data_IF_510784975450
#
_entry.id   IF_510784975450
#
_cell.length_a   1.000
_cell.length_b   1.000
_cell.length_c   1.000
_cell.angle_alpha   90.00
_cell.angle_beta   90.00
_cell.angle_gamma   90.00
#
_symmetry.space_group_name_H-M   'P 1'
#
loop_
_entity.id
_entity.type
_entity.pdbx_description
1 polymer ?
#
# COMPACT_ATOMS: atom_id res chain seq x y z
N UNK A 1 -31.80 38.44 46.29
CA UNK A 1 -33.29 37.64 45.69
C UNK A 1 -33.30 37.11 44.15
N UNK A 2 -32.64 36.13 43.84
CA UNK A 2 -32.40 34.96 43.05
C UNK A 2 -32.73 33.90 42.88
N UNK A 3 -33.80 33.09 43.08
CA UNK A 3 -34.01 31.75 43.31
C UNK A 3 -35.71 32.01 42.42
N UNK A 4 -35.09 31.32 40.62
CA UNK A 4 -36.63 30.57 40.02
C UNK A 4 -36.55 30.83 38.64
N UNK A 5 -35.73 30.12 37.88
CA UNK A 5 -35.80 29.72 36.88
C UNK A 5 -35.10 28.56 36.01
N UNK A 6 -35.36 27.47 36.30
CA UNK A 6 -35.23 25.98 35.11
C UNK A 6 -36.54 25.11 35.55
N UNK A 7 -37.11 25.17 34.87
CA UNK A 7 -38.57 24.28 34.84
C UNK A 7 -38.60 24.57 33.29
N UNK A 8 -38.72 23.40 32.69
CA UNK A 8 -39.40 23.06 31.52
C UNK A 8 -38.75 22.73 30.06
N UNK A 9 -38.09 21.52 29.76
CA UNK A 9 -37.82 21.53 28.28
C UNK A 9 -37.26 19.87 28.04
N UNK A 10 -38.18 19.34 28.89
CA UNK A 10 -38.66 17.74 28.88
C UNK A 10 -39.97 17.90 27.86
N UNK A 11 -39.50 18.48 26.62
CA UNK A 11 -41.07 18.44 25.74
C UNK A 11 -39.75 17.49 24.24
N UNK A 12 -39.89 16.02 24.49
CA UNK A 12 -39.80 15.00 23.56
C UNK A 12 -40.53 15.56 22.30
N UNK A 13 -40.23 15.68 21.29
CA UNK A 13 -41.42 15.59 19.75
C UNK A 13 -41.95 14.31 19.75
N UNK A 14 -43.52 14.92 19.49
CA UNK A 14 -44.18 14.00 19.21
C UNK A 14 -43.94 12.99 17.80
N UNK A 15 -43.34 12.05 17.63
CA UNK A 15 -42.86 11.01 17.09
C UNK A 15 -43.55 11.56 15.55
N UNK A 16 -43.93 11.43 14.16
CA UNK A 16 -45.24 11.55 13.07
C UNK A 16 -45.21 9.97 13.10
N UNK A 17 -46.41 9.74 12.78
CA UNK A 17 -47.15 8.76 12.17
C UNK A 17 -47.12 8.68 11.01
N UNK A 18 -45.89 7.86 10.97
CA UNK A 18 -45.72 8.29 9.16
C UNK A 18 -47.12 6.84 8.74
N UNK A 19 -47.92 6.94 7.89
CA UNK A 19 -48.79 6.03 7.54
C UNK A 19 -48.13 5.18 6.54
N UNK A 20 -49.02 4.15 6.56
CA UNK A 20 -48.85 3.06 5.98
C UNK A 20 -49.16 3.01 4.51
N UNK A 21 -47.62 3.58 3.46
CA UNK A 21 -47.50 3.58 2.11
C UNK A 21 -48.00 2.02 2.01
N UNK A 22 -48.55 1.72 1.02
CA UNK A 22 -49.28 0.73 0.09
C UNK A 22 -48.04 0.76 -0.74
N UNK A 23 -47.38 -0.98 -0.60
CA UNK A 23 -46.88 -0.79 -2.01
C UNK A 23 -47.22 -1.51 -3.00
N UNK A 24 -46.84 -1.14 -4.58
CA UNK A 24 -47.08 -1.40 -5.56
C UNK A 24 -47.48 -2.83 -5.58
N UNK A 25 -48.65 -3.53 -5.95
CA UNK A 25 -48.59 -5.09 -6.50
C UNK A 25 -47.56 -5.56 -7.40
N UNK A 26 -46.58 -6.54 -7.01
CA UNK A 26 -45.32 -7.02 -8.03
C UNK A 26 -46.33 -7.88 -8.62
N UNK A 27 -46.66 -7.20 -10.07
CA UNK A 27 -47.38 -8.21 -11.10
C UNK A 27 -46.46 -8.84 -11.18
N UNK A 28 -46.22 -10.46 -11.51
CA UNK A 28 -45.57 -11.61 -12.07
C UNK A 28 -45.71 -11.34 -13.03
N UNK A 29 -44.54 -10.81 -13.51
CA UNK A 29 -43.50 -10.50 -14.77
C UNK A 29 -42.45 -11.53 -15.20
N UNK A 30 -42.93 -11.62 -16.44
CA UNK A 30 -42.52 -12.86 -17.44
C UNK A 30 -41.00 -13.11 -17.33
N UNK A 31 -40.57 -14.05 -17.35
CA UNK A 31 -38.98 -14.30 -17.20
C UNK A 31 -38.39 -14.70 -18.78
N UNK A 32 -38.27 -13.36 -19.20
CA UNK A 32 -37.25 -13.19 -20.30
C UNK A 32 -35.99 -13.84 -20.45
N UNK A 33 -35.96 -15.29 -20.88
CA UNK A 33 -35.13 -16.21 -21.34
C UNK A 33 -34.28 -15.00 -22.55
N UNK A 34 -33.18 -14.89 -22.07
CA UNK A 34 -31.64 -13.89 -22.78
C UNK A 34 -31.01 -15.24 -23.28
N UNK A 35 -31.66 -15.63 -24.81
CA UNK A 35 -31.17 -16.91 -25.59
C UNK A 35 -30.05 -16.48 -26.11
N UNK A 36 -28.72 -16.59 -25.66
CA UNK A 36 -27.21 -16.31 -26.19
C UNK A 36 -27.19 -17.27 -27.06
N UNK A 37 -27.48 -17.31 -28.73
CA UNK A 37 -27.13 -17.91 -29.75
C UNK A 37 -27.50 -16.43 -30.66
N UNK A 38 -26.19 -16.60 -30.77
CA UNK A 38 -25.64 -16.00 -32.28
C UNK A 38 -24.02 -15.26 -32.61
N UNK A 39 -23.73 -16.63 -33.01
CA UNK A 39 -22.45 -16.35 -33.82
C UNK A 39 -22.68 -15.75 -34.68
N UNK A 40 -21.63 -14.34 -34.80
CA UNK A 40 -21.47 -13.84 -36.34
C UNK A 40 -20.05 -14.02 -36.42
N UNK A 41 -19.47 -14.62 -37.31
CA UNK A 41 -18.54 -14.45 -38.43
C UNK A 41 -17.98 -13.18 -38.76
N UNK A 42 -16.87 -12.96 -38.61
CA UNK A 42 -16.29 -11.43 -39.41
C UNK A 42 -14.96 -11.67 -39.25
N UNK A 43 -14.26 -12.24 -40.72
CA UNK A 43 -12.80 -12.50 -40.37
C UNK A 43 -12.33 -11.96 -41.14
N UNK A 44 -11.07 -10.78 -40.81
CA UNK A 44 -9.93 -10.45 -41.91
C UNK A 44 -8.92 -9.99 -41.18
N UNK A 45 -7.49 -11.45 -41.61
CA UNK A 45 -6.42 -11.19 -42.01
C UNK A 45 -5.44 -10.01 -41.97
N UNK A 46 -4.89 -9.83 -40.42
CA UNK A 46 -3.50 -8.65 -40.36
C UNK A 46 -2.30 -9.55 -40.29
N UNK A 47 -1.93 -10.45 -41.33
CA UNK A 47 -0.34 -10.91 -41.14
C UNK A 47 0.13 -10.04 -41.91
N UNK A 48 1.21 -9.02 -42.10
CA UNK A 48 2.20 -8.82 -41.90
C UNK A 48 3.60 -8.65 -40.81
N UNK A 49 4.88 -9.35 -41.44
CA UNK A 49 6.06 -9.16 -41.46
C UNK A 49 6.31 -8.03 -41.65
N UNK A 50 7.77 -7.23 -41.18
CA UNK A 50 8.43 -6.49 -41.98
C UNK A 50 9.51 -6.34 -41.29
N UNK A 51 10.62 -6.87 -41.17
CA UNK A 51 12.24 -6.83 -40.96
C UNK A 51 12.51 -5.24 -41.13
N UNK A 52 13.52 -4.45 -40.67
CA UNK A 52 14.70 -3.80 -41.18
C UNK A 52 14.26 -2.64 -41.81
N UNK A 53 14.31 -1.41 -41.11
CA UNK A 53 15.29 -0.24 -42.16
C UNK A 53 15.22 0.72 -41.45
N UNK A 54 16.34 1.38 -41.57
CA UNK A 54 17.29 2.38 -40.95
C UNK A 54 16.59 4.07 -40.95
N UNK A 55 16.89 4.66 -40.31
CA UNK A 55 17.05 5.98 -40.30
C UNK A 55 16.16 6.98 -41.09
N UNK A 56 15.74 8.59 -41.38
CA UNK A 56 16.80 9.54 -40.46
C UNK A 56 16.10 10.19 -39.92
N UNK A 57 17.01 11.49 -39.04
CA UNK A 57 16.80 12.82 -38.22
C UNK A 57 16.15 13.45 -39.28
N UNK A 58 15.16 14.35 -38.51
CA UNK A 58 14.69 15.30 -39.53
C UNK A 58 14.76 16.47 -38.35
N UNK A 59 14.87 17.67 -38.84
CA UNK A 59 15.23 18.50 -38.43
C UNK A 59 13.95 19.89 -37.74
N UNK A 60 14.61 20.83 -36.41
CA UNK A 60 13.78 21.55 -35.77
C UNK A 60 12.71 22.68 -36.77
N UNK A 61 11.35 22.51 -36.45
CA UNK A 61 10.79 23.84 -36.84
C UNK A 61 9.83 24.91 -35.80
N UNK A 62 10.36 25.77 -35.91
CA UNK A 62 9.72 26.91 -35.09
C UNK A 62 8.75 27.12 -35.34
N UNK A 63 8.10 27.01 -33.99
CA UNK A 63 6.07 27.15 -33.94
C UNK A 63 6.64 29.18 -33.41
N UNK A 64 6.19 29.47 -34.45
CA UNK A 64 5.74 31.10 -33.97
C UNK A 64 4.18 31.39 -33.32
N UNK A 65 4.48 31.76 -32.19
CA UNK A 65 3.93 32.70 -31.32
C UNK A 65 2.81 33.20 -32.00
N UNK A 66 1.68 33.57 -31.74
CA UNK A 66 0.98 35.51 -32.19
C UNK A 66 0.94 36.37 -30.74
N UNK A 67 1.11 37.14 -31.57
CA UNK A 67 1.68 38.43 -30.17
C UNK A 67 -0.07 39.18 -29.63
N UNK A 68 -0.08 38.99 -28.33
CA UNK A 68 -1.21 39.75 -27.74
C UNK A 68 -1.36 41.12 -27.96
N UNK A 69 -1.85 42.37 -28.46
CA UNK A 69 -1.63 43.53 -27.81
C UNK A 69 -2.16 44.08 -26.43
N UNK A 70 -0.67 44.12 -25.46
CA UNK A 70 -0.97 44.65 -24.13
C UNK A 70 -1.22 46.71 -24.15
N UNK A 71 -2.10 46.91 -23.48
CA UNK A 71 -2.25 48.56 -23.06
C UNK A 71 -1.58 48.83 -22.43
N UNK A 72 -0.36 50.19 -22.48
CA UNK A 72 0.23 51.13 -22.33
C UNK A 72 -0.47 51.41 -20.58
N UNK A 73 0.54 51.26 -19.69
CA UNK A 73 0.88 52.26 -18.64
C UNK A 73 1.57 52.31 -17.41
N UNK A 74 2.42 52.95 -17.81
CA UNK A 74 3.14 53.97 -16.73
C UNK A 74 3.50 52.76 -15.28
N UNK A 75 4.82 52.76 -14.84
CA UNK A 75 5.82 53.59 -14.03
C UNK A 75 7.14 52.98 -13.86
N UNK A 76 8.13 53.05 -14.21
CA UNK A 76 9.66 53.45 -13.98
C UNK A 76 9.85 53.52 -12.54
N UNK A 77 10.10 52.20 -11.96
CA UNK A 77 11.39 52.01 -10.63
C UNK A 77 12.64 51.35 -11.30
N UNK A 78 13.40 52.55 -11.10
CA UNK A 78 14.94 52.27 -11.12
C UNK A 78 15.38 51.82 -9.71
N UNK A 79 16.32 50.34 -9.98
CA UNK A 79 17.12 50.15 -8.73
C UNK A 79 18.32 49.51 -9.66
N UNK A 80 19.25 50.29 -10.01
CA UNK A 80 20.69 49.80 -9.45
C UNK A 80 21.12 48.46 -9.89
N UNK A 81 22.27 48.19 -10.64
CA UNK A 81 23.07 46.99 -11.36
C UNK A 81 24.16 46.82 -10.09
N UNK A 82 24.24 45.71 -9.82
CA UNK A 82 25.44 45.43 -8.90
C UNK A 82 26.66 44.79 -10.10
N UNK A 83 27.43 45.31 -10.32
CA UNK A 83 28.74 44.88 -10.76
C UNK A 83 29.83 43.50 -10.55
N UNK A 84 29.58 42.70 -11.61
CA UNK A 84 30.54 41.51 -11.23
C UNK A 84 31.96 41.99 -11.86
N UNK A 85 32.64 41.26 -10.64
CA UNK A 85 34.00 41.37 -10.85
C UNK A 85 34.80 40.01 -11.98
N UNK A 86 35.21 40.56 -13.00
CA UNK A 86 35.72 39.33 -13.76
C UNK A 86 37.14 38.98 -13.13
N UNK A 87 37.70 37.48 -13.56
CA UNK A 87 38.92 36.88 -13.33
C UNK A 87 39.42 36.38 -14.27
N UNK A 88 39.97 36.35 -14.67
CA UNK A 88 40.33 34.86 -16.17
C UNK A 88 41.99 34.18 -15.92
N UNK A 89 41.92 33.90 -16.91
CA UNK A 89 43.30 32.84 -17.40
C UNK A 89 43.25 31.33 -17.01
N UNK A 90 42.81 30.39 -18.25
CA UNK A 90 43.22 29.39 -18.48
C UNK A 90 45.22 29.47 -18.07
N UNK A 91 45.59 27.97 -18.17
CA UNK A 91 46.25 27.88 -19.19
C UNK A 91 46.00 26.20 -19.59
N UNK A 92 46.10 25.75 -20.82
CA UNK A 92 46.41 24.29 -21.74
C UNK A 92 47.73 23.77 -21.25
N UNK A 93 47.91 22.74 -20.97
CA UNK A 93 48.64 21.62 -20.98
C UNK A 93 48.09 20.20 -20.74
N UNK A 94 48.56 19.00 -21.25
CA UNK A 94 48.77 18.47 -22.52
C UNK A 94 48.53 17.12 -22.81
N UNK A 95 48.57 16.47 -23.65
CA UNK A 95 48.71 15.38 -24.40
C UNK A 95 49.47 14.56 -23.73
N UNK A 96 49.32 12.97 -23.40
CA UNK A 96 50.25 12.06 -23.15
C UNK A 96 48.89 10.91 -23.33
N UNK A 97 50.02 10.21 -24.55
CA UNK A 97 49.23 8.33 -24.81
C UNK A 97 50.40 7.83 -23.81
N UNK A 98 50.00 6.94 -23.47
CA UNK A 98 50.56 5.40 -22.53
C UNK A 98 50.09 4.23 -22.48
N UNK A 99 50.35 3.29 -23.34
CA UNK A 99 49.82 1.77 -23.07
C UNK A 99 50.46 1.02 -21.57
N UNK A 100 49.76 0.75 -20.95
CA UNK A 100 49.77 -0.88 -20.64
C UNK A 100 48.40 -1.54 -19.92
N UNK A 101 48.25 -2.42 -21.05
CA UNK A 101 48.64 -3.80 -20.52
C UNK A 101 47.88 -4.48 -19.53
N UNK A 102 46.99 -5.19 -19.11
CA UNK A 102 47.14 -6.53 -18.37
C UNK A 102 46.69 -6.77 -16.94
N UNK A 103 45.66 -6.33 -17.11
CA UNK A 103 44.64 -6.76 -15.81
C UNK A 103 44.38 -8.30 -15.56
N UNK A 104 45.23 -9.50 -15.08
CA UNK A 104 45.24 -10.34 -14.88
C UNK A 104 44.26 -10.56 -13.36
N UNK A 105 43.12 -11.62 -13.43
CA UNK A 105 42.17 -11.45 -12.54
C UNK A 105 42.69 -12.19 -11.41
N UNK A 106 43.24 -11.58 -9.71
CA UNK A 106 42.99 -11.59 -8.58
C UNK A 106 41.69 -12.56 -8.37
N UNK A 107 42.10 -13.51 -8.08
CA UNK A 107 41.56 -14.41 -7.21
C UNK A 107 42.08 -14.39 -5.97
N UNK A 108 40.91 -13.94 -4.79
CA UNK A 108 40.70 -13.78 -3.30
C UNK A 108 40.32 -15.09 -2.89
N UNK A 109 40.17 -15.51 -2.91
CA UNK A 109 39.83 -17.17 -1.52
C UNK A 109 40.49 -16.37 -0.31
N UNK A 110 39.48 -15.68 0.62
CA UNK A 110 39.68 -15.86 2.19
C UNK A 110 38.47 -16.02 3.07
N UNK A 111 38.18 -17.45 3.26
CA UNK A 111 38.03 -17.51 4.06
C UNK A 111 38.38 -17.08 5.77
N UNK A 112 37.43 -16.70 6.27
CA UNK A 112 37.81 -16.41 8.00
C UNK A 112 37.28 -17.85 8.72
N UNK A 113 38.55 -19.08 9.02
CA UNK A 113 38.49 -19.31 9.82
C UNK A 113 38.05 -18.96 11.19
N UNK A 114 37.05 -19.08 11.89
CA UNK A 114 36.83 -18.47 12.79
C UNK A 114 36.99 -20.38 14.09
N UNK A 115 37.90 -20.24 14.72
CA UNK A 115 38.51 -20.56 15.64
C UNK A 115 37.83 -21.17 17.26
N UNK A 116 37.09 -22.78 16.76
CA UNK A 116 36.23 -23.23 18.20
C UNK A 116 37.39 -22.83 19.34
N UNK A 117 36.85 -21.91 20.05
CA UNK A 117 37.20 -21.68 21.87
C UNK A 117 36.37 -22.38 22.30
N UNK A 118 36.26 -23.75 23.10
CA UNK A 118 35.77 -24.31 23.77
C UNK A 118 36.33 -23.08 25.39
N UNK A 119 34.81 -23.12 25.73
CA UNK A 119 34.80 -22.09 27.26
C UNK A 119 33.57 -23.02 27.56
N UNK A 120 34.25 -23.78 28.85
CA UNK A 120 33.61 -24.52 29.91
C UNK A 120 32.31 -23.57 30.51
N UNK A 121 31.31 -23.79 31.02
CA UNK A 121 30.39 -23.20 32.01
C UNK A 121 28.95 -24.07 32.37
N UNK A 122 29.72 -25.42 33.30
CA UNK A 122 28.97 -25.41 34.38
C UNK A 122 27.62 -25.89 34.14
N UNK A 123 27.62 -27.33 34.26
CA UNK A 123 26.56 -27.98 34.73
C UNK A 123 25.96 -27.35 36.01
N UNK A 124 24.07 -26.80 36.14
CA UNK A 124 23.11 -27.15 37.10
C UNK A 124 22.80 -27.83 37.46
N UNK A 125 22.40 -29.03 38.10
CA UNK A 125 21.83 -29.54 38.62
C UNK A 125 20.43 -29.18 39.39
N UNK A 126 19.36 -29.96 38.48
CA UNK A 126 18.15 -29.68 38.99
C UNK A 126 17.94 -30.29 40.47
N UNK A 127 17.73 -29.75 41.71
CA UNK A 127 17.14 -30.07 42.67
C UNK A 127 15.59 -30.63 42.77
N UNK A 128 15.68 -32.00 42.94
CA UNK A 128 13.92 -32.55 43.60
C UNK A 128 13.85 -31.88 45.16
N UNK A 129 13.34 -30.82 44.93
CA UNK A 129 12.19 -29.92 45.47
C UNK A 129 10.66 -30.38 46.22
N UNK A 130 11.12 -31.46 46.60
CA UNK A 130 9.76 -32.00 47.87
C UNK A 130 9.28 -30.81 48.66
N UNK A 131 8.12 -30.38 47.78
CA UNK A 131 6.99 -29.56 48.73
C UNK A 131 6.04 -30.42 49.23
N UNK A 132 6.26 -30.44 50.30
CA UNK A 132 5.21 -31.40 51.09
C UNK A 132 3.78 -30.25 51.27
N UNK A 133 2.79 -30.07 49.96
CA UNK A 133 1.54 -29.38 50.58
C UNK A 133 0.72 -30.01 51.24
N UNK A 134 0.49 -29.69 52.81
CA UNK A 134 -0.25 -30.20 53.71
C UNK A 134 -1.81 -30.23 52.55
N UNK A 135 -2.18 -31.04 52.84
CA UNK A 135 -3.47 -31.57 52.07
C UNK A 135 -4.92 -30.72 53.68
N UNK A 136 -4.94 -29.79 53.17
CA UNK A 136 -6.45 -29.01 53.88
C UNK A 136 -7.71 -29.28 53.24
N UNK A 137 -8.30 -30.47 53.75
CA UNK A 137 -9.59 -30.83 53.00
C UNK A 137 -10.89 -29.62 52.92
N UNK A 138 -10.92 -29.07 51.90
CA UNK A 138 -12.06 -28.12 51.76
C UNK A 138 -13.59 -28.74 52.38
N UNK A 139 -14.53 -27.82 53.13
CA UNK A 139 -15.20 -28.47 53.58
C UNK A 139 -16.41 -28.16 52.07
N UNK A 140 -17.14 -29.07 52.63
CA UNK A 140 -18.36 -29.09 51.13
C UNK A 140 -19.34 -27.94 51.52
N UNK A 141 -18.86 -26.85 50.81
CA UNK A 141 -19.75 -25.52 50.44
C UNK A 141 -20.83 -25.70 49.62
N UNK A 142 -22.31 -25.77 50.58
CA UNK A 142 -23.48 -25.59 49.86
C UNK A 142 -23.63 -24.84 48.52
N UNK A 143 -23.70 -25.88 47.42
CA UNK A 143 -24.03 -25.64 46.12
C UNK A 143 -24.83 -25.04 46.36
N UNK A 144 -25.61 -23.39 45.88
CA UNK A 144 -26.54 -22.93 45.81
C UNK A 144 -26.50 -23.59 43.90
N UNK A 145 -27.82 -24.38 43.50
CA UNK A 145 -28.22 -24.48 42.57
C UNK A 145 -28.32 -23.38 41.63
N UNK A 146 -27.53 -23.64 40.44
CA UNK A 146 -27.33 -22.07 39.26
C UNK A 146 -28.75 -22.27 38.54
N UNK A 147 -29.37 -20.67 38.90
CA UNK A 147 -30.03 -20.24 38.49
C UNK A 147 -30.35 -20.01 37.32
N UNK A 148 -30.81 -20.46 36.67
CA UNK A 148 -31.35 -20.59 35.04
C UNK A 148 -31.97 -19.23 34.57
N UNK A 149 -30.63 -17.83 34.59
CA UNK A 149 -31.31 -16.57 34.19
C UNK A 149 -30.74 -17.45 32.28
N UNK A 150 -31.91 -16.57 32.29
CA UNK A 150 -32.32 -16.63 30.44
C UNK A 150 -31.02 -15.32 29.99
N UNK A 151 -30.10 -16.34 29.58
CA UNK A 151 -29.24 -14.98 29.08
C UNK A 151 -29.82 -14.51 27.95
N UNK A 152 -29.64 -13.42 27.84
CA UNK A 152 -29.98 -12.34 26.92
C UNK A 152 -29.10 -12.27 25.61
N UNK A 153 -29.58 -12.86 24.40
CA UNK A 153 -28.43 -13.18 23.35
C UNK A 153 -27.84 -11.93 23.26
N UNK A 154 -26.23 -12.83 22.96
CA UNK A 154 -25.38 -11.57 22.97
C UNK A 154 -25.39 -11.15 21.67
N UNK A 155 -25.57 -9.53 21.70
CA UNK A 155 -25.80 -8.40 20.44
C UNK A 155 -24.79 -8.72 19.08
N UNK A 156 -25.34 -9.42 18.13
CA UNK A 156 -24.11 -9.57 17.41
C UNK A 156 -23.16 -8.73 17.06
N UNK A 157 -21.67 -9.52 16.72
CA UNK A 157 -20.70 -7.94 16.96
C UNK A 157 -20.69 -7.60 16.16
N UNK A 158 -20.09 -5.90 16.35
CA UNK A 158 -20.23 -4.88 15.40
C UNK A 158 -19.42 -5.16 14.24
N UNK A 159 -19.87 -4.58 13.38
CA UNK A 159 -18.22 -4.58 12.14
C UNK A 159 -17.41 -3.45 12.55
N UNK A 160 -16.17 -4.30 12.44
CA UNK A 160 -14.99 -3.06 12.70
C UNK A 160 -14.72 -2.48 11.87
N UNK A 161 -14.53 -1.37 12.27
CA UNK A 161 -14.47 -0.10 11.32
C UNK A 161 -13.05 0.47 11.49
N UNK A 162 -12.84 0.53 10.10
CA UNK A 162 -10.77 1.30 9.89
C UNK A 162 -10.96 2.09 10.07
N UNK A 163 -9.82 3.01 10.80
CA UNK A 163 -9.80 4.05 10.39
C UNK A 163 -8.88 4.47 8.98
N UNK A 164 -9.52 5.84 8.85
CA UNK A 164 -9.17 6.55 7.42
C UNK A 164 -8.44 6.94 6.40
N UNK A 165 -7.04 6.24 6.88
CA UNK A 165 -6.03 6.63 6.12
C UNK A 165 -6.56 5.06 5.49
N UNK A 166 -6.53 4.09 5.89
CA UNK A 166 -6.58 2.67 5.35
C UNK A 166 -8.23 2.66 4.24
N UNK A 167 -8.54 3.31 4.23
CA UNK A 167 -9.86 3.42 3.67
C UNK A 167 -9.65 4.18 1.86
N UNK A 168 -10.98 3.57 1.33
CA UNK A 168 -10.62 4.47 0.04
C UNK A 168 -11.06 5.82 0.30
N UNK A 169 -10.05 6.60 -0.85
CA UNK A 169 -10.60 8.16 -0.79
C UNK A 169 -12.12 8.66 -0.88
N UNK A 170 -12.26 9.30 0.25
CA UNK A 170 -13.91 9.56 0.24
C UNK A 170 -14.08 11.09 0.64
N UNK A 171 -14.18 12.46 -0.02
CA UNK A 171 -14.15 13.62 0.08
C UNK A 171 -15.28 14.11 1.50
N UNK A 172 -15.79 13.31 1.95
CA UNK A 172 -16.63 13.34 3.14
C UNK A 172 -16.21 12.51 4.45
N UNK A 173 -15.20 11.78 4.07
CA UNK A 173 -15.06 11.34 5.30
C UNK A 173 -13.39 11.12 5.18
N UNK A 174 -12.62 10.90 4.61
CA UNK A 174 -11.18 11.01 4.51
C UNK A 174 -11.08 12.45 4.20
N UNK A 175 -10.08 12.28 5.80
CA UNK A 175 -9.63 13.88 6.17
C UNK A 175 -8.49 14.15 5.75
N UNK A 176 -7.58 12.99 4.32
CA UNK A 176 -6.41 13.59 3.96
C UNK A 176 -6.62 12.73 2.57
N UNK A 177 -5.86 13.08 1.87
CA UNK A 177 -5.91 12.66 0.13
C UNK A 177 -4.39 11.88 0.22
N UNK A 178 -4.14 10.70 0.50
CA UNK A 178 -2.95 10.08 0.89
C UNK A 178 -2.71 9.28 -0.73
N UNK A 179 -1.21 9.25 -0.74
CA UNK A 179 -1.06 9.22 -2.03
C UNK A 179 0.58 7.94 -1.21
N UNK A 180 0.15 6.48 -1.76
CA UNK A 180 1.31 5.65 -1.35
C UNK A 180 1.52 4.66 -2.94
N UNK A 181 2.93 4.63 -2.85
CA UNK A 181 3.31 3.67 -3.91
C UNK A 181 4.31 2.63 -3.19
N UNK A 182 3.45 1.39 -3.05
CA UNK A 182 3.88 0.26 -2.13
C UNK A 182 5.06 -0.32 -2.64
N UNK A 183 5.77 -0.24 -4.09
CA UNK A 183 7.09 -0.24 -4.55
C UNK A 183 8.14 0.63 -3.50
N UNK A 184 7.88 1.69 -2.66
CA UNK A 184 8.45 2.26 -2.34
C UNK A 184 8.47 2.67 -0.69
N UNK A 185 9.41 2.41 0.45
CA UNK A 185 8.74 2.58 1.81
C UNK A 185 8.11 3.29 2.36
N UNK A 186 7.24 2.64 3.50
CA UNK A 186 5.98 3.50 3.84
C UNK A 186 6.32 4.84 4.63
N UNK A 187 8.03 5.22 4.61
CA UNK A 187 8.18 6.34 5.72
C UNK A 187 7.91 8.01 4.41
N UNK A 188 8.05 6.98 2.81
CA UNK A 188 7.66 8.21 1.96
C UNK A 188 6.11 8.34 1.24
N UNK A 189 5.25 8.06 2.28
CA UNK A 189 3.50 8.12 1.96
C UNK A 189 3.49 9.80 2.03
N UNK A 190 2.72 10.04 1.34
CA UNK A 190 2.74 12.07 0.96
C UNK A 190 1.13 11.97 1.29
N UNK A 191 0.60 13.31 1.83
CA UNK A 191 -0.53 14.13 1.88
C UNK A 191 -1.01 15.02 0.35
N UNK A 192 -1.24 14.71 -0.33
CA UNK A 192 -2.25 14.91 -1.48
C UNK A 192 -3.39 16.19 -1.13
N UNK A 193 -3.78 16.16 -0.25
CA UNK A 193 -4.68 17.64 -0.13
C UNK A 193 -4.19 18.27 -0.46
N UNK A 194 -3.15 18.84 -0.48
CA UNK A 194 -2.58 20.47 -0.53
C UNK A 194 -1.38 20.03 -1.92
N UNK A 195 -0.91 21.70 -2.22
CA UNK A 195 0.23 21.35 -3.09
C UNK A 195 0.57 22.58 -2.89
N UNK A 196 2.35 22.13 -2.54
CA UNK A 196 3.17 20.91 -2.80
C UNK A 196 2.72 19.38 -1.74
N UNK A 197 2.40 18.26 -2.25
CA UNK A 197 2.40 16.98 -1.56
C UNK A 197 3.45 17.11 -0.07
N UNK A 198 2.81 16.86 0.98
CA UNK A 198 3.49 17.15 2.00
C UNK A 198 3.96 16.06 2.22
N UNK A 199 5.07 15.10 3.38
CA UNK A 199 5.16 13.80 3.90
C UNK A 199 3.77 13.56 5.09
N UNK A 200 3.80 12.62 5.20
CA UNK A 200 2.73 12.25 6.34
C UNK A 200 3.48 11.90 7.36
N UNK A 201 2.77 12.37 8.41
CA UNK A 201 3.54 12.66 9.77
C UNK A 201 3.43 11.22 10.77
N UNK A 202 4.24 11.15 11.19
CA UNK A 202 4.41 9.53 12.13
C UNK A 202 3.33 9.61 13.21
N UNK A 203 3.17 10.77 13.48
CA UNK A 203 2.14 10.40 14.40
C UNK A 203 0.44 10.08 14.00
N UNK A 204 0.55 10.35 12.83
CA UNK A 204 -0.40 9.48 12.03
C UNK A 204 -0.90 8.30 11.67
N UNK A 205 0.59 7.77 11.26
CA UNK A 205 0.46 6.58 11.23
C UNK A 205 0.89 5.60 12.13
N UNK A 206 1.18 6.07 13.61
CA UNK A 206 1.11 5.46 15.21
C UNK A 206 -0.49 5.26 15.28
N UNK A 207 -1.30 5.38 14.52
CA UNK A 207 -2.74 5.91 15.13
C UNK A 207 -3.26 3.93 15.29
N UNK A 208 -4.51 3.68 15.72
CA UNK A 208 -4.73 2.38 15.47
C UNK A 208 -5.57 2.11 14.13
N UNK A 209 -4.95 0.98 13.51
CA UNK A 209 -5.55 0.78 12.33
C UNK A 209 -7.49 0.25 12.23
N UNK A 210 -8.14 0.37 13.57
CA UNK A 210 -9.60 0.11 13.28
C UNK A 210 -9.76 0.97 14.92
N UNK A 211 -11.43 0.96 15.03
CA UNK A 211 -11.54 1.52 16.38
C UNK A 211 -11.19 0.68 17.61
N UNK A 212 -11.60 -0.58 17.23
CA UNK A 212 -11.41 -1.50 18.16
C UNK A 212 -9.70 -2.03 17.84
N UNK A 213 -8.98 -2.13 18.81
CA UNK A 213 -7.78 -2.59 18.55
C UNK A 213 -8.04 -4.59 18.06
N UNK A 214 -6.86 -4.41 17.04
CA UNK A 214 -7.22 -5.78 16.83
C UNK A 214 -5.28 -6.58 16.83
N UNK A 215 -6.21 -7.77 17.02
CA UNK A 215 -4.69 -8.57 16.89
C UNK A 215 -3.64 -9.06 15.79
N UNK A 216 -4.48 -9.43 15.40
CA UNK A 216 -4.38 -9.53 13.67
C UNK A 216 -5.35 -9.24 12.93
N UNK A 217 -4.82 -8.96 11.62
CA UNK A 217 -5.87 -8.80 10.50
C UNK A 217 -4.92 -9.45 8.97
N UNK A 218 -5.66 -10.32 7.79
CA UNK A 218 -5.34 -10.38 7.00
C UNK A 218 -5.90 -9.66 5.60
N UNK A 219 -4.99 -9.51 5.10
CA UNK A 219 -5.25 -8.58 3.79
C UNK A 219 -4.79 -9.98 2.48
N UNK A 220 -5.55 -9.51 1.33
CA UNK A 220 -6.10 -10.24 0.29
C UNK A 220 -5.57 -8.82 -1.14
N UNK A 221 -4.68 -8.81 -2.32
CA UNK A 221 -4.71 -8.61 -3.49
C UNK A 221 -5.74 -8.99 -4.06
N UNK A 222 -6.70 -8.24 -4.96
CA UNK A 222 -7.31 -8.67 -6.23
C UNK A 222 -6.36 -9.55 -7.05
N UNK A 223 -5.65 -8.43 -7.12
CA UNK A 223 -4.80 -8.96 -8.53
C UNK A 223 -3.75 -10.21 -8.36
N UNK A 224 -3.32 -10.29 -6.80
CA UNK A 224 -2.66 -11.09 -6.99
C UNK A 224 -2.66 -12.24 -5.31
N UNK A 225 -3.45 -12.80 -5.96
CA UNK A 225 -4.37 -13.89 -4.66
C UNK A 225 -3.83 -14.68 -3.88
N UNK A 226 -2.67 -15.21 -4.09
CA UNK A 226 -2.10 -16.25 -3.77
C UNK A 226 -1.06 -15.91 -3.09
N UNK A 227 -0.93 -14.70 -2.22
CA UNK A 227 -0.22 -13.96 -1.67
C UNK A 227 -1.25 -13.43 -0.41
N UNK A 228 -1.54 -13.98 0.68
CA UNK A 228 -2.03 -13.26 1.74
C UNK A 228 -1.67 -12.43 2.49
N UNK A 229 -1.77 -11.31 2.86
CA UNK A 229 -1.22 -10.54 3.65
C UNK A 229 -1.18 -10.14 5.14
N UNK A 230 -0.42 -10.59 6.23
CA UNK A 230 -0.96 -11.10 7.57
C UNK A 230 0.07 -9.96 8.12
N UNK A 231 -1.11 -9.07 8.48
CA UNK A 231 -0.27 -7.84 9.70
C UNK A 231 -0.49 -8.39 11.02
N UNK A 232 0.28 -8.16 11.97
CA UNK A 232 0.87 -8.61 13.47
C UNK A 232 1.29 -6.73 14.10
N UNK A 233 0.50 -6.81 15.49
CA UNK A 233 1.08 -5.43 15.97
C UNK A 233 2.81 -5.56 15.86
N UNK A 234 2.77 -4.22 15.94
CA UNK A 234 4.49 -4.19 16.49
C UNK A 234 4.42 -4.05 18.03
N UNK A 235 3.73 -3.89 18.55
CA UNK A 235 3.78 -3.25 20.08
C UNK A 235 2.38 -3.51 20.43
N UNK A 236 2.23 -3.06 21.95
CA UNK A 236 1.13 -3.28 22.34
C UNK A 236 -0.26 -2.42 22.16
N UNK A 237 -1.42 -2.80 22.44
CA UNK A 237 -2.36 -1.65 22.11
C UNK A 237 -2.74 -2.23 20.59
N UNK A 238 -2.57 -2.85 19.75
CA UNK A 238 -3.37 -3.29 18.85
C UNK A 238 -2.55 -3.11 17.47
N UNK A 239 -3.36 -3.45 15.97
CA UNK A 239 -2.45 -3.19 15.25
C UNK A 239 -2.78 -1.48 14.41
N UNK A 240 -1.95 -0.71 14.03
CA UNK A 240 -1.44 0.34 13.77
C UNK A 240 -1.13 0.59 12.31
N UNK A 241 -1.84 1.80 11.86
CA UNK A 241 -1.98 2.11 10.60
C UNK A 241 0.11 1.87 9.90
N UNK A 242 0.80 2.58 10.54
CA UNK A 242 2.33 1.96 10.48
C UNK A 242 2.70 0.27 9.83
N UNK A 243 1.79 -0.52 10.71
CA UNK A 243 1.90 -2.14 10.66
C UNK A 243 1.35 -2.42 9.70
N UNK A 244 0.16 -1.95 8.92
CA UNK A 244 -0.63 -2.49 8.04
C UNK A 244 0.20 -1.49 6.66
N UNK A 245 0.68 -1.04 6.73
CA UNK A 245 1.45 -0.35 5.45
C UNK A 245 2.88 -1.39 4.96
N UNK A 246 3.62 -1.31 6.21
CA UNK A 246 4.65 -2.21 6.05
C UNK A 246 4.86 -3.44 5.94
N UNK A 247 3.65 -4.32 6.44
CA UNK A 247 2.93 -5.99 6.15
C UNK A 247 2.95 -5.57 4.54
N UNK A 248 2.21 -5.02 3.78
CA UNK A 248 1.91 -4.32 2.24
C UNK A 248 3.15 -4.71 1.92
N UNK A 249 4.34 -3.59 1.95
CA UNK A 249 5.50 -3.32 1.27
C UNK A 249 6.24 -4.57 1.30
N UNK A 250 6.64 -5.07 2.64
CA UNK A 250 7.04 -6.21 3.25
C UNK A 250 6.93 -7.02 2.39
N UNK A 251 5.12 -8.24 1.77
CA UNK A 251 4.41 -8.38 1.26
C UNK A 251 5.42 -8.49 -0.73
N UNK A 252 4.41 -7.24 -0.98
CA UNK A 252 5.24 -6.98 -2.35
C UNK A 252 6.86 -6.89 -2.58
N UNK A 253 7.49 -6.31 -1.63
CA UNK A 253 9.33 -6.20 -1.49
C UNK A 253 9.74 -7.76 -1.65
N UNK A 254 9.18 -8.88 -1.42
CA UNK A 254 10.09 -9.68 -1.47
C UNK A 254 10.29 -10.16 -3.37
N UNK A 255 11.82 -11.00 -3.18
CA UNK A 255 11.82 -11.22 -4.49
C UNK A 255 11.44 -12.37 -4.99
N UNK A 256 10.84 -12.62 -6.39
CA UNK A 256 10.20 -13.86 -6.57
C UNK A 256 11.38 -15.05 -7.17
N UNK A 257 11.23 -16.44 -5.82
CA UNK A 257 12.01 -17.43 -6.74
C UNK A 257 11.55 -17.85 -8.55
N UNK A 258 12.37 -18.39 -8.74
CA UNK A 258 12.61 -19.19 -10.11
C UNK A 258 11.25 -19.72 -10.15
N UNK A 259 10.69 -20.71 -9.52
CA UNK A 259 9.38 -20.95 -9.08
C UNK A 259 8.37 -20.66 -9.13
N UNK A 260 8.47 -19.36 -8.57
CA UNK A 260 7.19 -18.28 -8.20
C UNK A 260 7.11 -17.85 -9.99
N UNK A 261 8.19 -17.42 -10.41
CA UNK A 261 8.50 -17.07 -11.89
C UNK A 261 7.60 -17.94 -12.81
N UNK A 262 7.96 -19.28 -12.86
CA UNK A 262 7.58 -19.93 -13.68
C UNK A 262 6.17 -20.03 -13.61
N UNK A 263 5.35 -20.32 -12.27
CA UNK A 263 4.18 -21.05 -11.95
C UNK A 263 3.28 -19.14 -12.18
N UNK A 264 4.04 -18.06 -12.11
CA UNK A 264 2.69 -17.03 -11.85
C UNK A 264 2.85 -16.09 -13.03
N UNK A 265 3.58 -16.24 -13.70
CA UNK A 265 3.85 -15.59 -14.87
C UNK A 265 3.81 -16.07 -16.23
N UNK A 266 2.42 -16.47 -16.86
CA UNK A 266 2.35 -16.91 -18.15
C UNK A 266 2.88 -15.86 -19.00
N UNK A 267 3.77 -16.60 -20.05
CA UNK A 267 5.22 -16.86 -21.30
C UNK A 267 4.31 -14.77 -21.43
N UNK A 268 3.00 -14.55 -22.11
CA UNK A 268 2.89 -13.55 -22.65
C UNK A 268 2.67 -12.11 -21.67
N UNK A 269 2.96 -12.59 -20.36
CA UNK A 269 2.73 -11.22 -19.33
C UNK A 269 3.94 -11.23 -19.25
N UNK A 270 5.20 -11.95 -19.23
CA UNK A 270 6.65 -11.62 -18.70
C UNK A 270 7.53 -10.70 -19.64
N UNK A 271 7.03 -9.74 -20.27
CA UNK A 271 7.43 -8.72 -21.55
C UNK A 271 6.97 -7.62 -20.35
N UNK A 272 5.86 -7.62 -20.27
CA UNK A 272 5.15 -6.45 -19.36
C UNK A 272 5.80 -6.45 -17.91
N UNK A 273 6.02 -7.71 -17.78
CA UNK A 273 6.36 -7.52 -15.84
C UNK A 273 7.87 -7.60 -15.79
N UNK A 274 8.70 -8.22 -16.77
CA UNK A 274 10.06 -6.92 -17.26
C UNK A 274 10.05 -5.76 -17.10
N UNK A 275 9.29 -5.01 -18.14
CA UNK A 275 9.03 -3.66 -18.31
C UNK A 275 9.48 -3.00 -17.24
N UNK A 276 8.07 -3.21 -16.20
CA UNK A 276 7.92 -2.61 -15.31
C UNK A 276 9.49 -2.95 -13.72
N UNK A 277 9.64 -3.84 -14.05
CA UNK A 277 11.20 -4.30 -13.38
C UNK A 277 12.30 -3.20 -14.00
N UNK A 278 12.24 -3.44 -14.75
CA UNK A 278 13.37 -1.92 -15.37
C UNK A 278 13.45 -0.76 -15.18
N UNK A 279 12.02 -0.72 -15.14
CA UNK A 279 11.40 0.83 -14.79
C UNK A 279 11.71 1.30 -13.10
N UNK A 280 11.30 0.08 -12.52
CA UNK A 280 11.96 0.09 -11.05
C UNK A 280 13.01 0.29 -10.87
N UNK A 281 14.14 -0.58 -11.79
CA UNK A 281 15.15 -0.69 -11.27
C UNK A 281 15.85 1.01 -11.83
N UNK A 282 15.30 1.76 -12.72
CA UNK A 282 15.31 3.18 -13.39
C UNK A 282 15.02 4.28 -12.28
N UNK A 283 14.38 3.46 -11.85
CA UNK A 283 13.63 5.03 -10.29
C UNK A 283 14.23 4.96 -9.39
N UNK A 284 14.28 3.98 -8.90
CA UNK A 284 15.73 4.15 -7.95
C UNK A 284 16.38 4.23 -7.87
N UNK A 285 17.15 5.31 -6.31
CA UNK A 285 17.76 6.06 -6.15
C UNK A 285 19.35 5.53 -5.74
N UNK A 286 19.21 4.00 -5.47
CA UNK A 286 20.26 2.98 -4.93
C UNK A 286 20.94 2.86 -6.56
N UNK A 287 21.99 2.65 -6.29
CA UNK A 287 22.80 1.99 -7.75
C UNK A 287 22.17 0.78 -8.48
N UNK A 288 22.15 1.19 -9.53
CA UNK A 288 21.24 0.17 -10.15
C UNK A 288 21.62 -1.35 -10.93
N UNK A 289 22.92 -1.35 -10.55
CA UNK A 289 23.24 -2.61 -10.49
C UNK A 289 22.84 -3.77 -9.44
N UNK A 290 22.88 -3.02 -8.15
CA UNK A 290 22.29 -3.36 -6.90
C UNK A 290 20.78 -4.18 -7.37
N UNK A 291 19.75 -3.10 -7.70
CA UNK A 291 18.32 -3.36 -8.19
C UNK A 291 18.35 -4.51 -8.86
N UNK A 292 19.21 -4.33 -9.93
CA UNK A 292 19.06 -5.25 -10.65
C UNK A 292 19.58 -7.26 -10.24
N UNK A 293 20.54 -6.93 -9.84
CA UNK A 293 21.25 -8.71 -9.22
C UNK A 293 19.88 -8.86 -8.07
N UNK A 294 18.82 -7.97 -7.88
CA UNK A 294 18.10 -8.83 -6.57
C UNK A 294 16.92 -8.94 -7.90
N UNK A 295 16.80 -8.86 -8.91
CA UNK A 295 15.95 -9.65 -9.33
C UNK A 295 14.52 -9.52 -9.41
N UNK A 296 13.28 -9.60 -10.23
CA UNK A 296 11.99 -9.14 -9.83
C UNK A 296 11.37 -9.09 -8.74
N UNK A 297 10.45 -8.93 -7.88
CA UNK A 297 9.86 -8.50 -6.98
C UNK A 297 8.64 -8.65 -7.11
N UNK A 298 7.79 -8.63 -6.48
CA UNK A 298 6.09 -9.35 -6.82
C UNK A 298 5.34 -8.20 -7.23
N UNK A 299 5.87 -6.94 -6.33
CA UNK A 299 5.38 -5.85 -6.91
C UNK A 299 5.70 -5.58 -8.70
N UNK A 300 6.73 -5.84 -9.34
CA UNK A 300 6.74 -5.98 -10.77
C UNK A 300 5.64 -6.85 -11.50
N UNK A 301 4.66 -7.66 -10.62
CA UNK A 301 4.17 -8.11 -11.33
C UNK A 301 2.74 -7.33 -11.47
N UNK A 302 2.66 -6.76 -10.91
CA UNK A 302 1.10 -5.57 -10.93
C UNK A 302 0.88 -4.58 -12.01
N UNK A 303 2.49 -4.71 -12.96
CA UNK A 303 2.49 -3.97 -14.10
C UNK A 303 2.03 -2.57 -13.67
N UNK A 304 2.30 -1.73 -12.91
CA UNK A 304 2.56 -0.64 -12.43
C UNK A 304 1.56 -0.25 -11.45
N UNK A 305 0.10 -1.03 -11.53
CA UNK A 305 -0.87 -1.10 -10.36
C UNK A 305 -0.20 -0.71 -8.64
N UNK A 306 0.51 -0.25 -8.48
CA UNK A 306 1.01 -0.08 -7.37
C UNK A 306 0.86 1.00 -5.99
N UNK A 307 -0.10 2.16 -7.26
CA UNK A 307 -0.97 2.90 -5.69
C UNK A 307 -1.65 2.21 -4.85
N UNK A 308 -1.64 2.42 -3.58
CA UNK A 308 -2.41 2.18 -2.75
C UNK A 308 -3.78 3.10 -2.50
N UNK A 309 -5.46 2.20 -3.01
CA UNK A 309 -6.29 3.25 -3.35
C UNK A 309 -7.07 3.09 -1.54
N UNK A 310 -6.71 1.89 -0.88
CA UNK A 310 -7.62 1.48 0.06
C UNK A 310 -7.69 0.01 0.36
N UNK A 311 -8.39 -0.10 1.72
CA UNK A 311 -8.70 -1.60 1.77
C UNK A 311 -10.09 -1.25 1.91
N UNK A 312 -10.96 -2.34 1.37
CA UNK A 312 -12.66 -2.54 1.80
C UNK A 312 -12.64 -3.79 2.25
N UNK A 313 -13.80 -3.80 2.75
CA UNK A 313 -14.48 -4.88 3.30
C UNK A 313 -14.92 -5.97 1.45
N UNK A 314 -14.66 -7.24 1.80
CA UNK A 314 -15.07 -8.49 0.61
C UNK A 314 -16.84 -8.14 0.46
N UNK A 315 -17.26 -8.56 -0.87
CA UNK A 315 -18.28 -8.16 -1.15
C UNK A 315 -19.18 -9.72 -0.78
N UNK A 316 -20.59 -9.87 0.08
CA UNK A 316 -21.22 -10.79 0.58
C UNK A 316 -21.05 -12.14 -0.15
N UNK A 317 -20.78 -12.21 -1.31
CA UNK A 317 -20.93 -12.94 -2.12
C UNK A 317 -20.24 -13.74 -1.89
N UNK A 318 -18.90 -13.88 -1.16
CA UNK A 318 -17.46 -14.32 -0.64
C UNK A 318 -17.75 -15.08 0.36
N UNK A 319 -19.02 -15.21 0.70
CA UNK A 319 -19.40 -16.12 1.85
C UNK A 319 -19.04 -16.09 3.42
N UNK A 320 -17.89 -15.10 3.70
CA UNK A 320 -17.10 -15.22 4.32
C UNK A 320 -16.45 -13.36 4.68
N UNK A 321 -17.43 -12.38 4.67
CA UNK A 321 -17.65 -10.90 4.71
C UNK A 321 -16.61 -10.37 5.65
N UNK A 322 -16.22 -10.81 6.79
CA UNK A 322 -15.48 -10.38 7.98
C UNK A 322 -14.47 -10.74 8.28
N UNK A 323 -13.90 -12.01 7.34
CA UNK A 323 -12.56 -12.69 7.48
C UNK A 323 -11.17 -11.66 7.06
N UNK A 324 -11.00 -11.24 6.30
CA UNK A 324 -10.45 -10.65 5.43
C UNK A 324 -10.45 -9.45 4.81
N UNK A 325 -9.54 -8.08 4.88
CA UNK A 325 -9.73 -7.03 3.75
C UNK A 325 -9.42 -7.19 2.76
N UNK A 326 -9.57 -6.55 1.49
CA UNK A 326 -9.09 -6.79 0.05
C UNK A 326 -8.57 -5.21 -0.38
N UNK A 327 -7.21 -5.54 -0.62
CA UNK A 327 -6.43 -4.02 -0.79
C UNK A 327 -6.51 -4.21 -2.42
N UNK A 328 -7.15 -2.66 -2.42
CA UNK A 328 -7.32 -1.81 -3.78
C UNK A 328 -5.89 -1.08 -4.21
N UNK A 329 -5.69 -1.47 -5.51
CA UNK A 329 -4.38 -1.25 -6.13
C UNK A 329 -4.59 0.04 -7.04
N UNK A 330 -4.31 1.22 -7.37
CA UNK A 330 -4.58 1.59 -8.55
C UNK A 330 -3.07 1.93 -9.19
N UNK A 331 -3.17 2.81 -11.00
CA UNK A 331 -2.00 3.33 -11.36
C UNK A 331 -1.95 4.57 -11.08
N UNK A 332 -0.12 5.10 -11.55
CA UNK A 332 -0.08 6.54 -11.30
C UNK A 332 -0.68 7.32 -11.57
N UNK A 333 -1.04 8.66 -11.16
CA UNK A 333 -1.82 9.38 -12.17
C UNK A 333 -0.34 9.81 -13.65
N UNK A 334 -1.13 10.11 -14.55
CA UNK A 334 -0.80 10.61 -15.75
C UNK A 334 0.12 9.11 -16.41
N UNK A 335 -0.98 7.80 -15.94
CA UNK A 335 0.05 6.72 -17.02
C UNK A 335 -0.84 6.32 -17.92
N UNK A 336 -1.93 6.86 -18.78
CA UNK A 336 -2.31 6.43 -19.78
C UNK A 336 -2.39 7.14 -21.02
#
# INVERSE_FOLDING_TARGET
MFKKLLKGLDSTPSTPKIGRIELPEVGEGDVFYISTSEASAIGKDWSSDSEDSSSPRSPFGAWRRPSTPQPDNLKTWRKTATPQPASPLSPRRGSSSSQSEGWKPINRTSTPQQDIKAGCSRTSSPQPGLSRSTERCPSPASVKPPRKGILKPMPPPEPVTLHWLLLPYDPARSKKLIYFDIAHDPRLIRDHSNMPPVLLKSTDLEKLASEIPLSEMSIRCAQLPHWDIHVTPSGPGGIRCKDVYRAIYETFHQQLSPMEKEYYIPAERLARCEAYFRKRCKASQTLRGFEENQGMRRVDLLEGRAIFMGLRRPVEADGKPDQYWVLELGLPKGSR
#
